data_IF_071819079613
#
_entry.id   IF_071819079613
#
_cell.length_a   1.000
_cell.length_b   1.000
_cell.length_c   1.000
_cell.angle_alpha   90.00
_cell.angle_beta   90.00
_cell.angle_gamma   90.00
#
_symmetry.space_group_name_H-M   'P 1'
#
loop_
_entity.id
_entity.type
_entity.pdbx_description
1 polymer ?
#
# COMPACT_ATOMS: atom_id res chain seq x y z
N UNK A 1 2.25 5.09 -26.00
CA UNK A 1 3.11 5.83 -24.51
C UNK A 1 2.70 5.93 -23.10
N UNK A 2 3.32 4.99 -22.18
CA UNK A 2 3.06 5.06 -20.80
C UNK A 2 2.81 6.46 -19.77
N UNK A 3 1.47 6.49 -19.93
CA UNK A 3 1.49 7.76 -19.24
C UNK A 3 1.40 7.80 -17.31
N UNK A 4 1.75 8.58 -17.45
CA UNK A 4 2.22 8.95 -16.16
C UNK A 4 1.78 8.81 -14.88
N UNK A 5 1.58 8.29 -13.60
CA UNK A 5 0.46 7.37 -12.74
C UNK A 5 0.08 8.27 -11.95
N UNK A 6 0.62 9.79 -12.00
CA UNK A 6 -0.34 10.94 -11.51
C UNK A 6 -0.87 11.37 -12.16
N UNK A 7 -1.48 11.18 -14.03
CA UNK A 7 -2.44 11.12 -14.46
C UNK A 7 -3.48 9.92 -14.87
N UNK A 8 -3.00 8.77 -14.25
CA UNK A 8 -3.60 7.56 -14.43
C UNK A 8 -4.63 7.27 -13.16
N UNK A 9 -4.79 7.96 -12.00
CA UNK A 9 -5.33 8.24 -10.68
C UNK A 9 -5.82 9.79 -11.07
N UNK A 10 -7.26 9.97 -10.77
CA UNK A 10 -7.98 11.05 -10.82
C UNK A 10 -8.97 10.90 -9.79
N UNK A 11 -8.88 11.33 -8.49
CA UNK A 11 -9.73 11.33 -7.95
C UNK A 11 -10.71 12.23 -7.93
N UNK A 12 -11.10 13.12 -8.80
CA UNK A 12 -11.91 13.73 -9.20
C UNK A 12 -13.14 13.24 -10.11
N UNK A 13 -12.58 11.83 -11.14
CA UNK A 13 -13.32 11.04 -12.21
C UNK A 13 -13.83 10.07 -11.18
N UNK A 14 -13.37 8.97 -10.42
CA UNK A 14 -13.47 8.23 -9.11
C UNK A 14 -12.55 7.83 -8.08
N UNK A 15 -13.45 7.56 -7.47
CA UNK A 15 -12.59 7.10 -6.44
C UNK A 15 -11.92 5.55 -6.09
N UNK A 16 -12.42 4.65 -6.87
CA UNK A 16 -12.37 3.17 -7.04
C UNK A 16 -11.61 2.90 -8.19
N UNK A 17 -10.22 1.99 -8.02
CA UNK A 17 -9.70 1.05 -8.70
C UNK A 17 -9.25 -0.18 -8.35
N UNK A 18 -9.12 -0.73 -9.60
CA UNK A 18 -8.71 -1.88 -10.20
C UNK A 18 -7.53 -1.83 -9.80
N UNK A 19 -6.43 -2.63 -8.96
CA UNK A 19 -5.57 -2.76 -8.70
C UNK A 19 -4.74 -4.27 -9.47
N UNK A 20 -3.73 -4.40 -10.28
CA UNK A 20 -3.01 -5.93 -10.52
C UNK A 20 -1.57 -5.54 -10.39
N UNK A 21 -1.26 -6.48 -9.28
CA UNK A 21 0.37 -7.11 -9.52
C UNK A 21 0.48 -8.48 -10.13
N UNK A 22 1.54 -8.34 -10.86
CA UNK A 22 2.51 -10.01 -10.90
C UNK A 22 3.41 -10.19 -11.07
N UNK A 23 3.91 -11.46 -10.80
CA UNK A 23 5.10 -11.80 -10.24
C UNK A 23 6.15 -12.35 -11.35
N UNK A 24 6.93 -12.13 -11.11
CA UNK A 24 8.20 -12.56 -12.59
C UNK A 24 8.52 -14.18 -12.63
N UNK A 25 9.18 -14.39 -13.02
CA UNK A 25 10.12 -15.89 -13.14
C UNK A 25 9.64 -16.67 -12.45
N UNK A 26 8.03 -16.72 -12.61
CA UNK A 26 7.65 -18.06 -12.22
C UNK A 26 7.64 -18.03 -10.60
N UNK A 27 7.93 -17.25 -9.96
CA UNK A 27 7.43 -16.36 -8.88
C UNK A 27 6.26 -16.88 -8.60
N UNK A 28 5.64 -17.69 -7.14
CA UNK A 28 4.77 -18.35 -7.06
C UNK A 28 3.90 -16.90 -5.49
N UNK A 29 2.60 -16.61 -5.62
CA UNK A 29 1.84 -16.07 -4.24
C UNK A 29 1.22 -17.10 -4.05
N UNK A 30 0.67 -18.17 -4.39
CA UNK A 30 -0.42 -18.91 -3.86
C UNK A 30 -0.02 -19.89 -5.16
N UNK A 31 -0.74 -21.60 -4.73
CA UNK A 31 -1.13 -22.42 -5.21
C UNK A 31 0.15 -23.26 -5.57
N UNK A 32 -0.03 -24.34 -6.03
CA UNK A 32 0.99 -25.76 -6.71
C UNK A 32 1.97 -24.52 -7.61
N UNK A 33 3.34 -25.82 -7.16
CA UNK A 33 4.11 -25.48 -8.91
C UNK A 33 3.94 -26.67 -9.24
N UNK A 34 3.42 -27.02 -10.32
CA UNK A 34 3.40 -27.91 -10.90
C UNK A 34 4.18 -28.55 -11.43
N UNK A 35 5.48 -28.27 -11.56
CA UNK A 35 6.91 -28.93 -12.30
C UNK A 35 7.73 -29.25 -10.43
N UNK A 36 7.47 -28.78 -9.56
CA UNK A 36 7.91 -28.91 -8.59
C UNK A 36 7.27 -29.46 -7.51
N UNK A 37 5.86 -29.86 -7.34
CA UNK A 37 5.25 -30.10 -6.60
C UNK A 37 5.19 -29.57 -5.40
N UNK A 38 5.51 -28.37 -5.14
CA UNK A 38 5.88 -27.44 -3.89
C UNK A 38 4.40 -26.66 -4.08
N UNK A 39 3.98 -26.74 -2.74
CA UNK A 39 2.54 -25.96 -2.59
C UNK A 39 3.05 -24.52 -1.99
N UNK A 40 2.52 -23.32 -2.17
CA UNK A 40 2.58 -22.11 -1.54
C UNK A 40 1.50 -21.32 -1.19
N UNK A 41 0.13 -22.46 -1.24
CA UNK A 41 -0.81 -21.88 -0.83
C UNK A 41 -1.19 -21.13 0.60
N UNK A 42 0.39 -21.76 1.20
CA UNK A 42 0.13 -20.90 2.79
C UNK A 42 0.69 -19.11 2.30
N UNK A 43 0.81 -18.84 1.62
CA UNK A 43 1.07 -17.42 1.38
C UNK A 43 0.41 -16.95 1.43
N UNK A 44 -1.22 -17.06 0.70
CA UNK A 44 -2.34 -16.16 0.51
C UNK A 44 -2.73 -15.66 2.00
N UNK A 45 -2.57 -16.39 2.98
CA UNK A 45 -2.98 -15.69 4.22
C UNK A 45 -1.95 -14.83 4.72
N UNK A 46 -0.79 -14.73 4.30
CA UNK A 46 0.06 -13.66 4.57
C UNK A 46 0.02 -12.31 3.75
N UNK A 47 -0.53 -12.37 2.44
CA UNK A 47 -0.94 -11.39 1.53
C UNK A 47 -2.36 -10.75 2.12
N UNK A 48 -3.39 -11.79 2.26
CA UNK A 48 -4.48 -10.78 3.23
C UNK A 48 -4.40 -10.45 4.69
N UNK A 49 -3.49 -11.19 5.37
CA UNK A 49 -3.40 -10.54 6.52
C UNK A 49 -3.10 -8.85 6.17
N UNK A 50 -1.74 -8.83 5.55
CA UNK A 50 -0.79 -8.08 5.40
C UNK A 50 -2.21 -6.71 4.37
N UNK A 51 -2.64 -6.93 3.85
CA UNK A 51 -3.84 -5.93 3.10
C UNK A 51 -4.73 -5.76 3.96
N UNK A 52 -5.41 -6.36 4.41
CA UNK A 52 -6.26 -6.06 5.42
C UNK A 52 -5.68 -5.29 7.01
N UNK A 53 -4.45 -5.35 7.09
CA UNK A 53 -3.29 -4.61 8.04
C UNK A 53 -3.53 -3.20 7.45
N UNK A 54 -3.32 -2.80 6.09
CA UNK A 54 -3.05 -1.84 5.69
C UNK A 54 -4.14 -1.08 5.49
N UNK A 55 -5.57 -1.87 5.06
CA UNK A 55 -6.95 -0.97 4.95
C UNK A 55 -7.18 -0.25 6.61
N UNK A 56 -6.99 -0.74 7.56
CA UNK A 56 -7.03 0.03 8.67
C UNK A 56 -5.60 0.97 8.76
N UNK A 57 -4.72 1.01 8.63
CA UNK A 57 -3.89 2.15 8.57
C UNK A 57 -3.75 3.15 7.52
N UNK A 58 -4.19 3.14 6.09
CA UNK A 58 -4.44 4.11 5.22
C UNK A 58 -5.77 4.43 5.34
N UNK A 59 -5.86 5.56 4.52
CA UNK A 59 -7.05 6.47 4.14
C UNK A 59 -7.64 5.51 2.98
N UNK A 60 -7.73 4.17 2.85
CA UNK A 60 -7.72 3.64 1.66
C UNK A 60 -8.69 2.11 1.95
N UNK A 61 -10.01 2.20 1.53
CA UNK A 61 -10.50 0.86 2.20
C UNK A 61 -10.61 -0.16 0.80
N UNK A 62 -10.44 -1.75 0.90
CA UNK A 62 -10.34 -2.83 0.27
C UNK A 62 -12.02 -3.11 -0.15
N UNK A 63 -12.47 -2.96 -1.19
CA UNK A 63 -13.75 -3.44 -1.39
C UNK A 63 -13.79 -4.91 -1.89
N UNK A 64 -12.75 -5.29 -2.82
CA UNK A 64 -12.71 -6.78 -3.40
C UNK A 64 -11.12 -7.24 -3.58
N UNK A 65 -11.04 -8.37 -3.29
CA UNK A 65 -9.29 -8.63 -3.88
C UNK A 65 -9.97 -10.08 -3.92
N UNK A 66 -8.26 -10.74 -4.96
CA UNK A 66 -8.07 -11.72 -5.17
C UNK A 66 -7.04 -12.37 -5.28
N UNK A 67 -6.40 -12.91 -4.75
CA UNK A 67 -5.00 -14.05 -4.36
C UNK A 67 -4.89 -15.44 -5.56
N UNK A 68 -4.31 -14.65 -6.94
CA UNK A 68 -4.20 -15.86 -7.90
C UNK A 68 -2.46 -16.82 -8.13
N UNK A 69 -2.17 -17.58 -7.98
CA UNK A 69 -1.37 -17.97 -8.35
C UNK A 69 0.19 -17.13 -8.40
N UNK A 70 -0.02 -16.32 -9.71
CA UNK A 70 1.10 -15.39 -10.00
C UNK A 70 0.47 -14.01 -9.74
N UNK A 71 -0.32 -13.82 -9.74
CA UNK A 71 -1.11 -12.32 -9.27
C UNK A 71 -1.63 -12.12 -8.40
N UNK A 72 -2.05 -10.39 -8.08
CA UNK A 72 -3.11 -10.05 -7.56
C UNK A 72 -4.25 -8.91 -8.14
N UNK A 73 -5.29 -9.25 -8.03
CA UNK A 73 -6.52 -8.06 -8.00
C UNK A 73 -7.41 -7.73 -7.02
N UNK A 74 -6.79 -6.32 -6.98
CA UNK A 74 -7.30 -5.85 -5.61
C UNK A 74 -8.42 -4.32 -5.73
N UNK A 75 -9.25 -4.09 -5.61
CA UNK A 75 -10.72 -3.13 -5.65
C UNK A 75 -10.10 -2.14 -4.23
N UNK A 76 -9.37 -1.31 -4.71
CA UNK A 76 -9.53 -0.51 -3.55
C UNK A 76 -10.70 1.12 -3.60
N UNK A 77 -10.89 1.61 -2.54
CA UNK A 77 -11.41 2.79 -2.58
C UNK A 77 -10.53 3.65 -2.01
N UNK A 78 -10.37 5.25 -2.51
CA UNK A 78 -9.44 6.10 -1.72
C UNK A 78 -10.32 7.08 -0.94
N UNK A 79 -10.64 6.71 0.38
CA UNK A 79 -11.36 7.92 1.03
C UNK A 79 -10.19 9.25 1.54
N UNK A 80 -10.55 10.58 0.59
CA UNK A 80 -9.76 11.65 0.48
C UNK A 80 -10.59 12.65 1.34
N UNK A 81 -11.61 12.09 1.77
CA UNK A 81 -12.48 12.83 3.59
C UNK A 81 -12.36 12.25 3.90
N UNK A 82 -11.76 11.20 4.22
CA UNK A 82 -10.62 10.30 5.76
C UNK A 82 -9.77 10.85 6.47
N UNK A 83 -9.12 11.16 4.90
CA UNK A 83 -7.72 11.98 5.42
C UNK A 83 -7.97 12.97 5.43
N UNK A 84 -8.14 14.17 5.00
CA UNK A 84 -8.75 15.73 5.44
C UNK A 84 -9.37 15.60 6.33
N UNK A 85 -9.93 14.56 7.25
CA UNK A 85 -10.85 14.90 8.37
C UNK A 85 -9.98 14.54 9.47
N UNK A 86 -8.90 13.44 9.17
CA UNK A 86 -7.88 13.44 10.45
C UNK A 86 -6.72 14.16 10.87
N UNK A 87 -6.93 14.19 12.51
CA UNK A 87 -6.44 15.65 12.72
C UNK A 87 -4.58 14.90 12.90
N UNK A 88 -3.70 15.70 12.87
CA UNK A 88 -2.16 15.82 12.55
C UNK A 88 -1.93 14.62 13.32
N UNK A 89 -1.97 14.60 15.08
CA UNK A 89 -1.27 13.91 15.79
C UNK A 89 -2.31 12.37 14.80
N UNK A 90 -2.97 11.86 14.69
CA UNK A 90 -4.07 11.00 13.94
C UNK A 90 -3.34 10.26 12.91
N UNK A 91 -2.71 11.31 11.74
CA UNK A 91 -2.00 11.06 10.78
C UNK A 91 -0.37 10.87 10.83
N UNK A 92 0.11 11.13 12.09
CA UNK A 92 1.37 10.72 12.71
C UNK A 92 1.62 9.27 13.37
N UNK A 93 0.73 8.78 14.05
CA UNK A 93 0.27 7.91 14.36
C UNK A 93 -0.31 6.74 13.46
N UNK A 94 -0.77 6.91 12.53
CA UNK A 94 -1.20 6.04 11.71
C UNK A 94 0.23 5.43 10.39
N UNK A 95 1.25 6.23 10.29
CA UNK A 95 2.60 6.42 9.64
C UNK A 95 3.80 5.82 10.60
N UNK A 96 3.62 6.02 11.68
CA UNK A 96 4.11 5.31 12.72
C UNK A 96 4.56 3.81 12.63
N UNK A 97 3.05 3.37 12.32
CA UNK A 97 2.31 1.78 12.21
C UNK A 97 3.01 1.30 11.39
N UNK A 98 3.51 1.59 10.49
CA UNK A 98 4.27 0.95 9.12
C UNK A 98 5.29 1.94 8.97
N UNK A 99 6.02 3.28 9.40
CA UNK A 99 7.35 3.16 9.29
C UNK A 99 8.14 3.98 10.59
N UNK A 100 9.43 4.39 10.56
CA UNK A 100 9.54 4.70 11.97
C UNK A 100 9.21 6.27 12.25
N UNK A 101 8.74 7.18 11.21
CA UNK A 101 8.74 8.69 11.73
C UNK A 101 9.55 9.31 11.79
N UNK A 102 10.02 10.57 11.67
CA UNK A 102 11.16 11.62 11.81
C UNK A 102 11.00 12.12 13.77
N UNK A 103 12.19 12.39 13.96
CA UNK A 103 12.45 13.03 15.14
C UNK A 103 11.35 13.59 15.95
N UNK A 104 10.99 15.13 14.75
CA UNK A 104 10.02 15.63 15.15
C UNK A 104 8.69 15.40 15.43
N UNK A 105 8.70 14.33 14.61
CA UNK A 105 7.00 13.40 14.93
C UNK A 105 6.95 12.77 15.92
N UNK A 106 7.90 12.03 16.66
CA UNK A 106 7.95 11.69 17.95
C UNK A 106 7.81 12.38 19.00
N UNK A 107 9.00 13.39 19.02
CA UNK A 107 9.14 14.60 19.93
C UNK A 107 7.13 15.28 19.91
N UNK A 108 6.51 15.10 18.93
CA UNK A 108 5.18 15.96 18.81
C UNK A 108 4.01 14.77 19.54
N UNK A 109 4.29 13.50 19.21
CA UNK A 109 3.91 12.71 19.92
C UNK A 109 3.87 12.49 21.41
N UNK A 110 5.08 13.21 22.00
CA UNK A 110 5.59 13.29 23.39
C UNK A 110 5.28 14.18 24.26
N UNK A 111 4.07 14.94 23.10
CA UNK A 111 3.98 16.40 23.81
C UNK A 111 5.06 17.59 24.00
N UNK A 112 6.02 17.03 23.60
CA UNK A 112 7.13 18.06 23.79
C UNK A 112 6.91 19.02 22.88
N UNK A 113 7.51 20.20 23.42
CA UNK A 113 7.18 21.91 22.93
C UNK A 113 7.97 21.48 22.15
N UNK A 114 7.49 21.95 20.72
CA UNK A 114 8.53 22.65 19.19
C UNK A 114 8.43 24.38 18.95
N UNK A 115 9.64 24.12 18.25
CA UNK A 115 10.23 26.13 18.26
C UNK A 115 9.55 26.26 16.44
N UNK A 116 9.27 27.24 16.31
CA UNK A 116 8.37 27.89 15.18
C UNK A 116 9.07 27.28 13.86
N UNK A 117 10.60 27.00 13.99
CA UNK A 117 11.19 26.64 12.68
C UNK A 117 11.03 24.67 12.89
N UNK A 118 10.82 23.93 14.31
CA UNK A 118 10.60 22.60 14.50
C UNK A 118 9.22 22.50 13.49
N UNK A 119 7.98 22.97 14.14
CA UNK A 119 6.78 23.06 14.08
C UNK A 119 6.73 23.10 12.33
N UNK A 120 7.13 23.96 11.60
CA UNK A 120 7.20 24.42 10.24
C UNK A 120 7.81 23.19 9.51
N UNK A 121 8.45 22.07 9.40
CA UNK A 121 9.00 21.14 9.28
C UNK A 121 8.02 19.46 9.68
N UNK A 122 7.80 19.98 10.96
CA UNK A 122 6.84 18.96 11.19
C UNK A 122 5.73 19.02 10.47
N UNK A 123 4.87 20.10 10.11
CA UNK A 123 3.63 20.46 9.35
C UNK A 123 4.14 19.89 8.21
N UNK A 124 5.51 20.39 7.27
CA UNK A 124 5.73 19.62 5.96
C UNK A 124 5.69 17.67 5.76
N UNK A 125 6.17 17.61 6.99
CA UNK A 125 5.89 16.17 7.21
C UNK A 125 4.41 15.07 6.84
N UNK A 126 3.88 16.00 8.03
CA UNK A 126 2.40 15.29 8.47
C UNK A 126 1.64 15.32 6.93
N UNK A 127 1.59 16.80 6.04
CA UNK A 127 1.01 16.91 5.12
C UNK A 127 1.40 15.77 3.42
N UNK A 128 2.83 15.53 4.06
CA UNK A 128 3.69 14.13 3.14
C UNK A 128 2.95 12.78 3.48
N UNK A 129 2.75 12.84 4.83
CA UNK A 129 2.29 11.78 5.18
C UNK A 129 0.65 11.23 5.33
N UNK A 130 0.01 12.55 4.87
CA UNK A 130 -1.58 12.55 4.79
C UNK A 130 -2.02 12.39 3.38
N UNK A 131 -0.78 12.46 2.12
CA UNK A 131 -1.11 12.30 0.80
C UNK A 131 -0.59 11.03 0.69
N UNK A 132 0.43 10.44 1.23
CA UNK A 132 0.98 9.21 1.28
C UNK A 132 0.09 8.08 1.33
N UNK A 133 -0.62 8.30 2.85
CA UNK A 133 -1.82 7.92 3.53
C UNK A 133 -3.29 7.43 2.52
N UNK A 134 -3.15 8.31 1.73
CA UNK A 134 -4.36 8.28 0.46
C UNK A 134 -4.06 7.66 -0.46
N UNK A 135 -2.67 7.39 -0.81
CA UNK A 135 -2.17 6.92 -2.33
C UNK A 135 -1.95 5.49 -2.34
N UNK A 136 -2.91 5.37 -3.70
CA UNK A 136 -2.96 3.96 -4.01
C UNK A 136 -1.61 3.41 -4.15
N UNK A 137 -0.42 4.29 -4.26
CA UNK A 137 1.19 3.70 -4.80
C UNK A 137 1.88 3.38 -3.64
N UNK A 138 1.85 4.25 -2.53
CA UNK A 138 2.32 3.98 -1.41
C UNK A 138 1.28 2.50 -0.68
N UNK A 139 0.30 2.51 -0.24
CA UNK A 139 -0.57 1.23 -0.37
C UNK A 139 -0.28 0.21 -1.05
N UNK A 140 -0.03 0.03 -2.31
CA UNK A 140 0.88 -0.91 -3.08
C UNK A 140 2.09 -1.63 -3.09
N UNK A 141 2.59 -0.26 -2.89
CA UNK A 141 4.35 -0.25 -2.75
C UNK A 141 4.57 -1.33 -1.19
N UNK A 142 3.68 -0.87 -0.17
CA UNK A 142 4.14 -1.19 1.08
C UNK A 142 3.86 -2.77 1.21
N UNK A 143 2.43 -3.25 0.52
CA UNK A 143 2.15 -4.57 0.26
C UNK A 143 3.02 -5.44 -0.50
N UNK A 144 3.39 -4.64 -1.74
CA UNK A 144 4.45 -5.84 -2.58
C UNK A 144 5.99 -5.82 -2.15
N UNK A 145 6.53 -5.05 -1.35
CA UNK A 145 7.68 -5.06 -0.97
C UNK A 145 7.32 -5.99 0.92
N UNK A 146 5.88 -6.11 1.42
CA UNK A 146 6.07 -6.94 2.16
C UNK A 146 6.23 -8.96 1.82
N UNK A 147 5.46 -8.67 0.52
CA UNK A 147 5.28 -10.16 0.06
C UNK A 147 6.97 -10.07 -0.23
N UNK A 148 7.51 -9.66 -1.28
CA UNK A 148 8.84 -9.70 -1.87
C UNK A 148 9.66 -9.94 -1.05
N UNK A 149 9.88 -9.28 0.39
CA UNK A 149 10.47 -10.09 1.30
C UNK A 149 10.30 -11.31 1.83
N UNK A 150 9.57 -11.63 2.03
CA UNK A 150 8.58 -12.88 2.96
C UNK A 150 8.96 -14.04 1.84
N UNK A 151 8.61 -13.85 0.60
CA UNK A 151 8.82 -14.93 -0.37
C UNK A 151 10.26 -14.98 -1.15
N UNK A 152 10.80 -13.92 -0.83
CA UNK A 152 12.43 -14.33 -1.19
C UNK A 152 12.94 -15.18 -0.04
N UNK A 153 12.82 -14.64 0.88
CA UNK A 153 13.05 -15.10 2.55
C UNK A 153 12.74 -16.92 2.17
N UNK A 154 11.94 -17.06 1.92
CA UNK A 154 11.44 -18.76 1.87
C UNK A 154 12.18 -18.99 1.11
N UNK A 155 12.01 -18.87 -0.07
CA UNK A 155 12.80 -19.12 -1.86
C UNK A 155 14.38 -18.85 -1.60
N UNK A 156 14.69 -18.37 -0.52
CA UNK A 156 16.35 -18.10 -0.88
C UNK A 156 16.65 -17.29 -1.94
N UNK A 157 16.19 -16.42 -2.78
CA UNK A 157 15.71 -15.81 -4.28
C UNK A 157 16.46 -14.37 -3.78
N UNK A 158 16.63 -14.05 -4.95
CA UNK A 158 17.34 -12.85 -5.29
C UNK A 158 17.16 -12.12 -6.65
N UNK A 159 17.15 -10.57 -6.54
CA UNK A 159 16.76 -9.90 -7.90
C UNK A 159 15.39 -9.75 -8.12
N UNK A 160 14.24 -9.27 -8.91
CA UNK A 160 13.14 -8.91 -9.02
C UNK A 160 11.87 -9.83 -8.81
N UNK A 161 10.97 -9.26 -7.97
CA UNK A 161 10.01 -10.69 -7.64
C UNK A 161 8.42 -9.68 -8.40
N UNK A 162 8.38 -8.79 -8.31
CA UNK A 162 7.64 -8.06 -8.95
C UNK A 162 7.54 -7.34 -10.51
N UNK A 163 6.52 -7.46 -12.03
CA UNK A 163 6.62 -6.78 -12.84
C UNK A 163 7.06 -5.04 -11.94
N UNK A 164 7.86 -4.55 -13.35
CA UNK A 164 8.47 -2.89 -12.82
C UNK A 164 7.34 -2.26 -12.61
N UNK A 165 5.77 -2.43 -12.73
CA UNK A 165 4.36 -1.53 -12.44
C UNK A 165 3.64 -2.02 -12.57
N UNK A 166 2.78 -2.47 -10.99
CA UNK A 166 0.99 -2.77 -11.58
C UNK A 166 0.87 -2.06 -12.14
N UNK A 167 -0.91 -2.64 -12.76
CA UNK A 167 -1.82 -1.82 -13.25
C UNK A 167 -2.85 -1.42 -12.29
N UNK A 168 -3.35 -0.05 -12.92
CA UNK A 168 -4.53 0.35 -12.31
C UNK A 168 -5.31 0.64 -13.27
N UNK A 169 -6.68 0.35 -12.84
CA UNK A 169 -7.61 1.16 -13.43
C UNK A 169 -8.98 1.34 -12.90
N UNK A 170 -9.47 2.90 -13.37
CA UNK A 170 -10.56 3.24 -12.78
C UNK A 170 -11.76 2.37 -13.01
N UNK A 171 -12.73 1.83 -11.67
CA UNK A 171 -13.55 1.41 -12.00
C UNK A 171 -14.96 2.72 -11.90
N UNK A 172 -15.52 2.42 -13.56
CA UNK A 172 -16.68 3.44 -13.84
C UNK A 172 -17.99 2.77 -12.46
N UNK A 173 -17.80 1.91 -11.69
CA UNK A 173 -18.93 1.47 -10.81
C UNK A 173 -19.41 2.51 -10.46
N UNK A 174 -20.47 3.39 -9.93
CA UNK A 174 -21.32 3.35 -9.13
C UNK A 174 -22.72 2.72 -8.79
N UNK A 175 -22.37 1.31 -9.05
CA UNK A 175 -23.47 0.44 -8.39
C UNK A 175 -22.43 -1.12 -7.61
N UNK A 176 -22.78 -0.75 -6.57
CA UNK A 176 -22.83 -1.69 -5.61
C UNK A 176 -23.84 -1.09 -3.90
#
# INVERSE_FOLDING_TARGET
MATARKRQVSLTDTKYYHCISRCVRRAYLCGEDKVTGQSYEHRRGWIEAKLLELAKVFCIDVCAYAVMSNHTHIVLYVDDIKAKRLSDKAIIIRWHKLFKGTILSHKYLQGERLDSAQQYFLNKDIEQFRERLSSISWCRRVLNERIDRNAKKEDNGTGRFWEWRFKSQASSDAAA
#
